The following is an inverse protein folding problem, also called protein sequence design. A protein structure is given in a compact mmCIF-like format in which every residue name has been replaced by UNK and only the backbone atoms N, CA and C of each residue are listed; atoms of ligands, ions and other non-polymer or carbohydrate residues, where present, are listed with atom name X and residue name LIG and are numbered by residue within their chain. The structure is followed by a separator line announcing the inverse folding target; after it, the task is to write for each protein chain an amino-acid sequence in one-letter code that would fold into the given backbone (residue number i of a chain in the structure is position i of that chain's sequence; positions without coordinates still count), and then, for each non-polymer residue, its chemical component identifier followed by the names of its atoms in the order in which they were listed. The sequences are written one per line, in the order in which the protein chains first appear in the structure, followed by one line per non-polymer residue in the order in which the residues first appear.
data_IF_199293328194
#
_entry.id   IF_199293328194
#
_cell.length_a   1.000
_cell.length_b   1.000
_cell.length_c   1.000
_cell.angle_alpha   90.00
_cell.angle_beta   90.00
_cell.angle_gamma   90.00
#
_symmetry.space_group_name_H-M   'P 1'
#
loop_
_entity.id
_entity.type
_entity.pdbx_description
1 polymer ?
#
# COMPACT_ATOMS: atom_id res chain seq x y z
N UNK A 1 -11.21 0.53 -9.22
CA UNK A 1 -9.92 -0.16 -10.19
C UNK A 1 -9.00 0.95 -10.75
N UNK A 2 -10.01 1.50 -11.77
CA UNK A 2 -9.07 3.21 -12.32
C UNK A 2 -7.75 3.62 -11.45
N UNK A 3 -7.98 4.16 -10.39
CA UNK A 3 -7.10 4.55 -9.54
C UNK A 3 -6.13 3.52 -9.23
N UNK A 4 -6.42 2.73 -8.59
CA UNK A 4 -5.15 1.44 -8.28
C UNK A 4 -3.81 1.04 -9.64
N UNK A 5 -4.87 0.79 -10.91
CA UNK A 5 -3.76 1.24 -12.18
C UNK A 5 -3.44 2.09 -11.88
N UNK A 6 -3.65 3.35 -12.20
CA UNK A 6 -2.77 4.80 -12.30
C UNK A 6 -1.41 4.75 -10.72
N UNK A 7 -2.07 4.44 -9.76
CA UNK A 7 -1.12 4.44 -8.82
C UNK A 7 0.16 3.78 -9.41
N UNK A 8 -0.50 2.26 -9.46
CA UNK A 8 0.63 1.57 -9.80
C UNK A 8 1.45 1.83 -11.01
N UNK A 9 1.22 2.27 -11.71
CA UNK A 9 1.70 2.57 -13.18
C UNK A 9 2.71 3.44 -12.94
N UNK A 10 1.77 4.60 -11.60
CA UNK A 10 3.12 5.58 -11.29
C UNK A 10 3.63 5.11 -10.54
N UNK A 11 4.15 4.41 -9.73
CA UNK A 11 5.39 3.64 -9.08
C UNK A 11 5.94 2.85 -9.49
N UNK A 12 5.48 2.59 -10.74
CA UNK A 12 6.25 1.90 -11.57
C UNK A 12 7.37 3.04 -12.27
N UNK A 13 6.77 3.92 -12.69
CA UNK A 13 7.66 5.14 -13.80
C UNK A 13 8.90 5.60 -12.54
N UNK A 14 8.03 5.88 -11.15
CA UNK A 14 8.99 6.36 -10.32
C UNK A 14 9.81 5.49 -9.73
N UNK A 15 9.61 3.97 -9.34
CA UNK A 15 10.76 3.01 -9.26
C UNK A 15 12.17 2.93 -10.35
N UNK A 16 11.90 3.55 -11.67
CA UNK A 16 12.30 2.88 -12.66
C UNK A 16 13.31 4.50 -13.04
N UNK A 17 12.67 5.52 -12.39
CA UNK A 17 13.47 6.51 -12.57
C UNK A 17 14.71 7.28 -11.85
N UNK A 18 13.97 6.71 -10.34
CA UNK A 18 15.09 7.38 -9.15
C UNK A 18 14.67 6.71 -7.82
N UNK A 19 15.15 6.15 -6.60
CA UNK A 19 14.85 5.60 -5.37
C UNK A 19 13.91 7.06 -4.78
N UNK A 20 14.12 8.16 -4.70
CA UNK A 20 13.65 9.13 -3.96
C UNK A 20 12.37 9.77 -4.99
N UNK A 21 12.35 9.21 -5.99
CA UNK A 21 11.03 9.22 -6.46
C UNK A 21 10.05 8.44 -6.56
N UNK A 22 10.49 6.95 -6.21
CA UNK A 22 9.90 6.33 -5.55
C UNK A 22 9.14 6.66 -3.90
N UNK A 23 10.44 6.90 -3.19
CA UNK A 23 9.71 7.16 -1.83
C UNK A 23 8.86 8.60 -1.87
N UNK A 24 8.90 10.00 -2.75
CA UNK A 24 7.78 10.55 -3.06
C UNK A 24 6.42 10.05 -3.73
N UNK A 25 6.48 9.17 -4.45
CA UNK A 25 5.31 8.11 -4.57
C UNK A 25 4.49 7.76 -3.68
N UNK A 26 5.60 6.57 -2.96
CA UNK A 26 5.06 6.37 -1.59
C UNK A 26 4.18 7.26 -0.78
N UNK A 27 5.06 8.14 -0.06
CA UNK A 27 3.99 9.12 0.50
C UNK A 27 3.09 9.68 0.04
N UNK A 28 3.53 10.22 -1.72
CA UNK A 28 2.02 10.96 -1.93
C UNK A 28 1.23 9.68 -1.84
N UNK A 29 1.00 8.66 -1.94
CA UNK A 29 0.03 7.18 -2.12
C UNK A 29 -0.16 7.04 -0.33
N UNK A 30 0.40 7.39 0.75
CA UNK A 30 0.72 7.51 2.11
C UNK A 30 -0.32 8.46 2.62
N UNK A 31 -0.08 9.91 1.77
CA UNK A 31 -1.06 10.94 2.17
C UNK A 31 -2.54 10.86 1.69
N UNK A 32 -2.32 10.18 0.20
CA UNK A 32 -4.34 9.70 0.29
C UNK A 32 -5.00 9.00 0.94
N UNK A 33 -4.01 8.09 1.60
CA UNK A 33 -4.28 7.01 2.64
C UNK A 33 -4.71 7.83 3.98
N UNK A 34 -3.81 8.74 4.15
CA UNK A 34 -4.54 10.66 5.84
C UNK A 34 -5.35 10.81 5.58
N UNK A 35 -5.90 11.01 4.05
CA UNK A 35 -6.80 12.13 3.51
C UNK A 35 -8.30 11.20 3.80
N UNK A 36 -8.31 9.52 2.85
CA UNK A 36 -9.57 8.97 2.97
C UNK A 36 -9.79 8.40 4.21
N UNK A 37 -8.74 7.97 4.46
CA UNK A 37 -8.59 6.78 5.76
C UNK A 37 -9.31 7.10 7.01
N UNK A 38 -9.63 8.59 7.94
CA UNK A 38 -10.13 8.54 8.84
C UNK A 38 -11.92 8.17 8.37
N UNK A 39 -12.15 8.93 7.53
CA UNK A 39 -13.65 9.58 7.07
C UNK A 39 -14.60 7.63 6.65
N UNK A 40 -12.99 7.21 5.62
CA UNK A 40 -13.42 6.01 5.49
C UNK A 40 -14.44 4.86 6.64
N UNK A 41 -13.29 4.89 7.62
CA UNK A 41 -13.76 4.53 8.72
C UNK A 41 -14.45 5.72 9.72
N UNK A 42 -14.91 6.63 9.85
CA UNK A 42 -15.78 7.00 10.59
C UNK A 42 -15.70 7.42 11.63
N UNK A 43 -13.86 8.05 11.40
CA UNK A 43 -12.97 8.72 13.16
C UNK A 43 -13.89 9.81 13.07
N UNK A 44 -14.12 9.65 14.64
CA UNK A 44 -14.35 10.66 15.18
C UNK A 44 -13.62 12.38 15.39
N UNK A 45 -12.12 11.50 15.03
CA UNK A 45 -11.13 12.39 15.36
C UNK A 45 -10.25 12.68 14.09
N UNK A 46 -11.13 13.05 12.89
CA UNK A 46 -10.96 12.97 11.32
C UNK A 46 -9.24 13.69 11.30
N UNK A 47 -9.27 15.00 11.64
CA UNK A 47 -8.03 16.05 11.56
C UNK A 47 -6.67 15.22 12.29
N UNK A 48 -7.08 15.40 13.24
CA UNK A 48 -5.81 14.45 14.09
C UNK A 48 -5.38 13.07 13.71
N UNK A 49 -5.87 12.14 13.69
CA UNK A 49 -6.06 10.69 12.69
C UNK A 49 -5.51 10.97 11.35
N UNK A 50 -5.61 11.78 10.46
CA UNK A 50 -4.97 12.52 8.91
C UNK A 50 -4.16 12.89 9.38
N UNK A 51 -3.83 13.66 10.11
CA UNK A 51 -2.33 14.56 10.58
C UNK A 51 -1.42 13.37 11.04
N UNK A 52 -1.53 12.49 11.97
CA UNK A 52 -0.73 11.28 12.42
C UNK A 52 -0.36 10.65 10.89
N UNK A 53 -1.07 10.01 10.15
CA UNK A 53 -1.14 9.39 9.45
C UNK A 53 -0.36 9.99 8.40
N UNK A 54 -0.61 11.12 8.11
CA UNK A 54 0.26 11.74 7.16
C UNK A 54 1.43 11.74 7.50
N UNK A 55 2.03 12.43 8.51
CA UNK A 55 3.63 12.53 8.96
C UNK A 55 4.13 11.17 8.66
N UNK A 56 3.73 10.29 9.20
CA UNK A 56 4.30 8.87 9.32
C UNK A 56 4.56 8.34 7.54
N UNK A 57 3.60 9.07 6.85
CA UNK A 57 2.91 8.77 5.47
C UNK A 57 4.18 9.56 4.88
N UNK A 58 5.09 10.80 5.43
CA UNK A 58 5.91 11.28 4.61
C UNK A 58 7.36 11.01 5.18
N UNK A 59 7.36 10.91 6.23
CA UNK A 59 8.49 10.46 6.98
C UNK A 59 9.08 8.89 6.74
N UNK A 60 8.29 7.82 6.66
CA UNK A 60 9.09 6.65 6.73
C UNK A 60 9.24 5.92 5.30
N UNK A 61 8.88 6.73 3.95
CA UNK A 61 9.06 6.13 2.74
C UNK A 61 10.84 7.16 3.11
N UNK A 62 11.08 8.45 3.30
CA UNK A 62 12.29 9.49 3.63
C UNK A 62 13.12 8.90 4.24
N UNK A 63 12.83 8.33 5.61
CA UNK A 63 13.66 7.76 6.25
C UNK A 63 13.76 5.98 5.94
N UNK A 64 13.30 5.72 4.82
CA UNK A 64 13.78 4.74 4.09
C UNK A 64 14.71 4.88 3.01
N UNK A 65 14.90 5.85 2.61
CA UNK A 65 15.65 6.61 1.22
C UNK A 65 16.88 7.22 2.23
N UNK A 66 16.88 7.34 3.09
CA UNK A 66 18.60 7.86 3.72
C UNK A 66 19.67 7.37 3.96
N UNK A 67 19.67 5.55 4.41
CA UNK A 67 20.30 4.94 4.42
C UNK A 67 21.16 4.62 3.11
N UNK A 68 22.64 4.39 2.80
CA UNK A 68 23.05 4.49 1.49
C UNK A 68 23.20 2.61 1.78
N UNK A 69 23.63 2.25 2.91
CA UNK A 69 23.62 0.31 2.70
C UNK A 69 22.14 -0.12 3.56
N UNK A 70 22.59 -1.55 3.31
CA UNK A 70 21.48 -2.21 4.64
C UNK A 70 21.57 -1.90 5.62
N UNK A 71 20.92 -2.19 6.44
CA UNK A 71 19.18 -2.26 6.32
C UNK A 71 18.80 -1.39 5.72
N UNK A 72 18.16 -0.29 4.77
CA UNK A 72 17.45 0.49 4.49
C UNK A 72 16.15 1.08 5.36
N UNK A 73 15.48 -0.34 5.76
CA UNK A 73 14.37 0.11 6.86
C UNK A 73 14.64 0.65 8.16
N UNK A 74 16.19 0.18 8.54
CA UNK A 74 16.81 0.90 10.00
C UNK A 74 16.10 1.77 10.89
N UNK A 75 15.35 3.03 9.66
CA UNK A 75 15.07 4.47 10.38
C UNK A 75 13.42 4.62 10.24
N UNK A 76 12.76 3.50 10.06
CA UNK A 76 11.83 3.64 9.63
C UNK A 76 10.91 3.80 11.04
N UNK A 77 11.51 2.66 12.18
CA UNK A 77 10.66 2.60 13.40
C UNK A 77 10.48 4.27 14.33
N UNK A 78 11.75 4.79 13.74
CA UNK A 78 11.41 6.13 14.24
C UNK A 78 10.59 7.22 13.57
N UNK A 79 10.59 7.48 12.37
CA UNK A 79 9.60 8.10 11.36
C UNK A 79 7.91 7.22 12.12
N UNK A 80 7.71 6.00 12.09
CA UNK A 80 6.36 5.82 12.75
C UNK A 80 6.16 5.99 14.38
N UNK A 81 7.14 5.98 15.20
CA UNK A 81 6.99 6.37 16.18
C UNK A 81 6.71 7.94 16.65
N UNK A 82 7.47 9.04 15.45
CA UNK A 82 6.56 10.00 15.58
C UNK A 82 5.19 10.20 14.85
N UNK A 83 4.67 9.51 13.78
CA UNK A 83 2.98 9.53 13.58
C UNK A 83 2.29 9.18 14.72
N UNK A 84 3.44 8.12 15.82
CA UNK A 84 2.48 7.49 16.82
C UNK A 84 2.46 8.55 18.23
N UNK A 85 3.21 9.56 18.29
CA UNK A 85 3.67 10.44 19.12
C UNK A 85 2.58 11.86 18.76
N UNK A 86 2.61 11.69 17.23
CA UNK A 86 1.14 13.38 16.44
C UNK A 86 0.08 12.51 17.01
N UNK A 87 -0.18 11.30 16.99
CA UNK A 87 -1.88 10.46 17.50
C UNK A 87 -1.87 10.95 18.96
N UNK A 88 -1.16 10.22 19.95
CA UNK A 88 -1.54 10.46 21.01
C UNK A 88 -1.37 12.10 21.68
N UNK A 89 -0.38 12.96 21.12
CA UNK A 89 -0.86 14.27 21.43
C UNK A 89 -1.84 14.63 21.05
N UNK A 90 -2.07 14.75 19.35
CA UNK A 90 -3.40 15.15 19.56
C UNK A 90 -4.38 15.24 20.41
N UNK A 91 -4.69 13.55 21.05
CA UNK A 91 -5.28 12.97 21.96
C UNK A 91 -5.56 14.07 22.81
N UNK A 92 -4.28 14.13 23.28
CA UNK A 92 -4.00 14.51 24.84
C UNK A 92 -4.82 16.02 24.89
N UNK A 93 -4.33 16.77 23.32
CA UNK A 93 -5.08 18.31 23.53
C UNK A 93 -6.45 18.28 23.47
N UNK A 94 -7.10 17.28 22.40
CA UNK A 94 -8.70 17.59 22.04
C UNK A 94 -9.16 18.23 23.41
N UNK A 95 -10.60 18.70 23.23
CA UNK A 95 -11.10 19.17 24.59
C UNK A 95 -12.78 19.08 24.13
N UNK A 96 -13.11 17.96 23.46
CA UNK A 96 -14.03 17.83 22.72
C UNK A 96 -14.84 16.47 23.66
N UNK A 97 -14.12 16.22 24.89
CA UNK A 97 -14.69 14.88 25.61
C UNK A 97 -14.04 13.58 25.03
N UNK A 98 -13.38 13.93 23.98
CA UNK A 98 -12.63 12.22 23.54
C UNK A 98 -13.71 10.82 23.25
N UNK A 99 -14.63 11.54 22.60
CA UNK A 99 -15.60 10.35 22.12
C UNK A 99 -15.36 9.44 21.08
N UNK A 100 -15.34 8.19 21.27
CA UNK A 100 -14.93 6.84 20.68
C UNK A 100 -13.61 7.51 20.22
N UNK A 101 -12.40 7.19 21.63
CA UNK A 101 -11.58 7.24 22.01
C UNK A 101 -10.56 6.43 21.48
N UNK A 102 -11.44 5.29 22.08
CA UNK A 102 -10.40 3.91 21.59
C UNK A 102 -10.22 3.75 19.92
N UNK A 103 -11.16 4.07 18.95
CA UNK A 103 -11.77 3.76 17.87
C UNK A 103 -11.29 4.74 17.19
N UNK A 104 -10.66 5.63 17.82
CA UNK A 104 -9.88 6.81 16.86
C UNK A 104 -8.16 6.75 16.95
N UNK A 105 -7.57 6.31 17.99
CA UNK A 105 -6.87 5.33 18.41
C UNK A 105 -6.39 3.95 16.91
N UNK A 106 -7.35 3.44 17.49
CA UNK A 106 -7.18 2.06 16.35
C UNK A 106 -7.19 2.70 14.80
N UNK A 107 -8.11 2.85 14.37
CA UNK A 107 -7.84 3.57 13.04
C UNK A 107 -6.92 4.26 12.85
N UNK A 108 -6.29 5.50 13.64
CA UNK A 108 -5.15 5.77 13.19
C UNK A 108 -3.87 4.94 13.24
N UNK A 109 -4.15 4.38 13.64
CA UNK A 109 -2.79 2.94 14.38
C UNK A 109 -2.50 2.12 13.25
N UNK A 110 -3.99 1.69 12.23
CA UNK A 110 -3.87 0.72 11.63
C UNK A 110 -3.68 1.50 10.31
N UNK A 111 -4.22 3.04 10.47
CA UNK A 111 -3.66 3.53 8.50
C UNK A 111 -1.96 3.77 9.04
N UNK A 112 -1.11 4.26 10.30
CA UNK A 112 -0.08 4.04 10.12
C UNK A 112 0.92 2.63 9.74
N UNK A 113 0.30 1.61 10.39
CA UNK A 113 0.55 0.54 9.79
C UNK A 113 0.64 0.28 8.15
N UNK A 114 -0.66 1.05 7.71
CA UNK A 114 -0.53 0.36 5.94
C UNK A 114 0.42 1.26 5.37
N UNK A 115 0.74 2.61 6.11
CA UNK A 115 1.93 2.93 6.07
C UNK A 115 3.20 2.31 5.82
N UNK A 116 3.58 1.72 6.79
CA UNK A 116 4.46 1.10 7.24
C UNK A 116 4.74 -0.31 6.00
N UNK A 117 3.76 -1.05 6.04
CA UNK A 117 3.26 -2.08 5.23
C UNK A 117 3.89 -1.31 3.63
N UNK A 118 3.65 -0.06 2.95
CA UNK A 118 3.92 0.41 1.95
C UNK A 118 5.43 0.76 1.70
N UNK A 119 5.98 0.90 3.24
CA UNK A 119 7.37 1.85 3.34
C UNK A 119 8.45 0.34 2.39
N UNK A 120 7.98 -0.78 2.40
CA UNK A 120 8.79 -2.08 2.44
C UNK A 120 9.11 -2.32 1.28
N UNK A 121 8.07 -1.24 0.54
CA UNK A 121 8.75 -1.34 -1.68
C UNK A 121 9.85 -0.92 -1.61
N UNK A 122 10.38 0.17 -0.66
CA UNK A 122 11.64 0.83 -1.02
C UNK A 122 13.04 0.13 -0.99
N UNK A 123 13.04 -1.09 0.21
CA UNK A 123 14.22 -1.81 -0.54
C UNK A 123 14.71 -2.22 -1.50
N UNK A 124 13.26 -2.60 -2.66
CA UNK A 124 13.35 -3.65 -3.34
C UNK A 124 13.66 -2.22 -4.75
N UNK A 125 14.00 -1.15 -4.61
CA UNK A 125 14.44 -0.70 -5.38
C UNK A 125 16.20 0.34 -5.67
N UNK A 126 16.85 -0.76 -4.71
CA UNK A 126 17.79 -0.08 -4.12
C UNK A 126 18.95 -1.80 -4.06
N UNK A 127 18.15 -3.19 -4.01
CA UNK A 127 18.84 -4.14 -4.13
C UNK A 127 19.07 -4.64 -5.17
N UNK A 128 19.69 -5.58 -5.78
CA UNK A 128 20.39 -6.33 -6.80
C UNK A 128 19.05 -6.48 -7.78
N UNK A 129 18.44 -6.68 -8.50
CA UNK A 129 17.61 -7.35 -9.64
C UNK A 129 16.07 -7.57 -7.86
N UNK A 130 16.07 -6.68 -7.32
CA UNK A 130 14.81 -6.73 -6.70
C UNK A 130 13.98 -5.63 -7.22
N UNK A 131 14.38 -4.93 -7.70
CA UNK A 131 13.34 -3.97 -8.85
C UNK A 131 12.57 -4.63 -9.59
N UNK A 132 12.87 -5.17 -10.48
CA UNK A 132 12.16 -6.39 -11.33
C UNK A 132 10.84 -6.84 -10.24
N UNK A 133 10.88 -7.59 -9.04
CA UNK A 133 10.11 -8.19 -8.35
C UNK A 133 9.06 -7.48 -8.06
N UNK A 134 9.35 -6.04 -7.93
CA UNK A 134 8.73 -4.67 -7.51
C UNK A 134 8.26 -4.20 -8.67
N UNK A 135 8.04 -4.08 -9.97
CA UNK A 135 7.92 -4.05 -11.38
C UNK A 135 6.71 -5.54 -11.31
N UNK A 136 6.84 -6.53 -10.81
CA UNK A 136 5.72 -7.52 -11.27
C UNK A 136 4.62 -7.63 -10.28
N UNK A 137 5.37 -7.29 -8.93
CA UNK A 137 4.52 -6.97 -8.31
C UNK A 137 3.42 -5.54 -8.27
N UNK A 138 3.82 -4.62 -8.49
CA UNK A 138 2.69 -3.34 -9.09
C UNK A 138 1.79 -3.87 -10.33
N UNK A 139 2.98 -4.52 -11.46
CA UNK A 139 1.81 -4.88 -12.15
C UNK A 139 0.71 -6.01 -12.36
N UNK A 140 1.27 -6.78 -11.19
CA UNK A 140 0.29 -7.64 -10.86
C UNK A 140 -1.11 -7.27 -9.92
N UNK A 141 -0.32 -6.10 -9.28
CA UNK A 141 -1.64 -5.21 -9.03
C UNK A 141 -2.30 -4.63 -9.41
N UNK A 142 -2.02 -3.76 -10.38
CA UNK A 142 -2.58 -3.58 -11.42
C UNK A 142 -3.65 -4.36 -12.62
N UNK A 143 -3.49 -5.07 -12.75
CA UNK A 143 -4.15 -6.39 -13.57
C UNK A 143 -5.01 -7.11 -12.45
N UNK A 144 -4.93 -7.10 -11.08
CA UNK A 144 -5.62 -7.85 -10.25
C UNK A 144 -7.36 -7.18 -9.90
N UNK A 145 -6.48 -5.71 -10.13
CA UNK A 145 -7.97 -4.77 -9.73
C UNK A 145 -9.27 -4.74 -11.19
N UNK A 146 -8.94 -5.87 -12.21
CA UNK A 146 -9.80 -5.39 -12.72
C UNK A 146 -10.95 -6.93 -12.59
N UNK A 147 -10.52 -8.03 -11.39
CA UNK A 147 -11.40 -8.77 -11.10
C UNK A 147 -12.63 -7.89 -10.49
N UNK A 148 -12.53 -6.81 -9.73
CA UNK A 148 -13.35 -5.87 -9.42
C UNK A 148 -14.24 -4.96 -9.88
N UNK A 149 -14.20 -5.45 -11.27
CA UNK A 149 -15.29 -4.98 -12.31
C UNK A 149 -16.67 -6.04 -12.27
N UNK A 150 -15.76 -7.22 -11.96
CA UNK A 150 -17.10 -8.56 -11.63
C UNK A 150 -17.84 -8.20 -10.85
N UNK A 151 -17.63 -7.59 -9.76
CA UNK A 151 -18.24 -7.28 -8.00
C UNK A 151 -19.50 -6.98 -8.45
N UNK A 152 -20.50 -6.49 -9.12
CA UNK A 152 -21.74 -6.75 -9.25
C UNK A 152 -22.50 -7.68 -9.99
N UNK A 153 -21.82 -8.62 -10.02
CA UNK A 153 -22.53 -10.25 -10.55
C UNK A 153 -22.25 -11.48 -9.17
N UNK A 154 -23.63 -11.19 -9.12
CA UNK A 154 -23.75 -12.66 -7.81
C UNK A 154 -22.72 -13.61 -8.36
N UNK A 155 -23.08 -14.09 -9.42
CA UNK A 155 -22.42 -15.45 -9.99
C UNK A 155 -20.59 -15.36 -9.72
N UNK A 156 -20.53 -14.11 -10.03
CA UNK A 156 -18.42 -13.77 -10.08
C UNK A 156 -18.39 -14.08 -8.84
N UNK A 157 -18.43 -13.36 -7.22
CA UNK A 157 -18.33 -12.80 -5.99
C UNK A 157 -17.44 -14.17 -5.61
N UNK A 158 -18.12 -15.58 -5.53
CA UNK A 158 -17.49 -16.54 -4.71
C UNK A 158 -15.85 -16.45 -5.58
N UNK A 159 -15.61 -16.14 -6.90
CA UNK A 159 -14.86 -16.14 -7.73
C UNK A 159 -13.64 -15.19 -7.82
N UNK A 160 -14.07 -14.21 -7.16
CA UNK A 160 -13.44 -12.58 -7.21
C UNK A 160 -11.72 -12.65 -7.05
N UNK A 161 -11.59 -13.40 -5.63
CA UNK A 161 -10.38 -13.93 -5.51
C UNK A 161 -9.36 -14.80 -6.44
N UNK A 162 -9.76 -15.57 -6.91
CA UNK A 162 -9.19 -16.60 -7.72
C UNK A 162 -8.69 -16.04 -8.90
N UNK A 163 -10.19 -15.32 -9.04
CA UNK A 163 -9.62 -14.11 -10.42
C UNK A 163 -8.77 -12.80 -10.32
N UNK A 164 -8.89 -12.42 -9.22
CA UNK A 164 -7.97 -11.22 -8.74
C UNK A 164 -6.44 -11.84 -8.44
N UNK A 165 -6.15 -13.12 -8.04
CA UNK A 165 -4.74 -14.05 -7.95
C UNK A 165 -4.33 -14.48 -9.57
N UNK A 166 -5.35 -14.58 -10.23
CA UNK A 166 -4.78 -14.96 -11.52
C UNK A 166 -4.09 -13.88 -12.70
N UNK A 167 -5.54 -13.10 -12.42
CA UNK A 167 -4.82 -11.81 -13.04
C UNK A 167 -3.75 -10.95 -12.62
N UNK A 168 -3.18 -10.89 -11.12
CA UNK A 168 -2.40 -10.74 -10.77
C UNK A 168 -0.66 -11.23 -11.14
N UNK A 169 -1.07 -12.87 -11.31
CA UNK A 169 -0.46 -13.43 -12.06
C UNK A 169 -0.15 -13.52 -12.89
N UNK A 170 -0.52 -13.37 -13.92
CA UNK A 170 -0.46 -12.97 -15.70
C UNK A 170 -0.27 -11.77 -15.78
N UNK A 171 -0.21 -10.28 -14.86
CA UNK A 171 0.05 -9.02 -14.75
C UNK A 171 1.73 -9.04 -14.27
N UNK A 172 2.29 -9.62 -13.50
CA UNK A 172 3.41 -10.40 -13.46
C UNK A 172 4.56 -10.88 -13.76
N UNK A 173 3.65 -12.13 -14.65
CA UNK A 173 4.58 -12.81 -15.67
C UNK A 173 4.50 -11.95 -16.99
N UNK A 174 3.58 -11.29 -17.61
CA UNK A 174 3.81 -10.38 -18.39
C UNK A 174 4.75 -9.14 -18.70
N UNK A 175 5.45 -8.72 -17.30
CA UNK A 175 5.85 -7.42 -17.13
C UNK A 175 7.44 -8.29 -16.71
N UNK A 176 7.46 -9.38 -16.16
CA UNK A 176 8.58 -10.41 -16.23
C UNK A 176 9.54 -11.01 -17.74
N UNK A 177 8.14 -11.00 -18.54
CA UNK A 177 8.52 -11.68 -20.34
C UNK A 177 8.91 -10.12 -20.66
N UNK A 178 8.80 -8.76 -20.65
CA UNK A 178 9.21 -8.10 -21.35
C UNK A 178 10.29 -7.69 -20.85
N UNK A 179 10.49 -7.69 -19.40
CA UNK A 179 11.76 -7.28 -18.55
C UNK A 179 13.26 -7.75 -18.80
N UNK A 180 12.55 -9.27 -19.68
CA UNK A 180 13.68 -10.90 -19.03
C UNK A 180 14.08 -10.93 -17.77
N UNK A 181 13.31 -10.48 -16.47
CA UNK A 181 13.43 -10.63 -15.20
C UNK A 181 12.59 -10.33 -14.08
N UNK A 182 12.11 -10.83 -12.97
CA UNK A 182 12.50 -12.09 -13.13
C UNK A 182 12.14 -13.20 -13.84
N UNK A 183 12.68 -14.98 -12.81
CA UNK A 183 12.00 -15.69 -14.07
C UNK A 183 10.65 -16.11 -13.89
N UNK A 184 9.95 -16.59 -14.62
CA UNK A 184 8.30 -16.60 -15.04
C UNK A 184 7.95 -17.03 -13.67
N UNK A 185 7.98 -18.09 -13.31
CA UNK A 185 8.01 -18.57 -12.39
C UNK A 185 7.60 -17.85 -10.76
N UNK A 186 8.97 -17.32 -10.44
CA UNK A 186 8.87 -16.16 -9.24
C UNK A 186 7.98 -15.38 -9.62
N UNK A 187 7.79 -14.49 -10.98
CA UNK A 187 6.85 -13.34 -11.24
C UNK A 187 5.66 -13.84 -11.10
N UNK A 188 5.22 -14.81 -11.30
CA UNK A 188 3.72 -15.25 -11.31
C UNK A 188 3.39 -15.97 -9.50
N UNK A 189 4.18 -16.11 -8.43
CA UNK A 189 3.99 -16.16 -7.38
C UNK A 189 3.72 -14.85 -6.85
N UNK A 190 5.15 -13.59 -7.30
CA UNK A 190 4.59 -12.55 -6.38
C UNK A 190 3.32 -11.94 -6.96
N UNK A 191 2.96 -12.03 -8.31
CA UNK A 191 1.55 -11.54 -8.87
C UNK A 191 0.43 -11.89 -8.21
N UNK A 192 0.50 -13.04 -8.03
CA UNK A 192 -0.35 -14.16 -7.32
C UNK A 192 -1.11 -13.54 -5.74
N UNK A 193 0.15 -13.62 -5.31
CA UNK A 193 0.48 -13.09 -3.92
C UNK A 193 -0.07 -11.50 -3.80
N UNK A 194 0.66 -10.97 -4.44
CA UNK A 194 0.23 -9.18 -3.97
C UNK A 194 -0.79 -9.05 -4.49
N UNK A 195 -1.27 -9.41 -5.90
CA UNK A 195 -2.90 -9.71 -6.82
C UNK A 195 -3.69 -9.81 -5.54
N UNK A 196 -3.23 -11.34 -4.92
CA UNK A 196 -4.61 -11.66 -3.56
C UNK A 196 -4.73 -10.60 -2.57
N UNK A 197 -3.46 -10.42 -1.61
CA UNK A 197 -3.53 -9.21 -0.79
C UNK A 197 -4.21 -7.97 -0.82
N UNK A 198 -3.68 -7.36 -2.12
CA UNK A 198 -4.71 -6.28 -2.63
C UNK A 198 -5.87 -6.25 -2.90
N UNK A 199 -6.76 -7.22 -3.70
CA UNK A 199 -7.89 -7.72 -3.68
C UNK A 199 -8.30 -7.36 -2.60
N UNK A 200 -8.10 -8.25 -1.42
CA UNK A 200 -8.09 -8.57 -0.04
C UNK A 200 -8.46 -7.57 0.55
N UNK A 201 -7.83 -6.56 0.62
CA UNK A 201 -7.60 -5.23 1.60
C UNK A 201 -8.88 -4.34 1.08
N UNK A 202 -9.09 -4.17 -0.15
CA UNK A 202 -9.68 -3.37 -0.93
C UNK A 202 -11.49 -4.22 -0.84
N UNK A 203 -11.34 -5.51 -0.88
CA UNK A 203 -12.41 -5.94 -0.72
C UNK A 203 -13.13 -5.76 0.67
N UNK A 204 -12.32 -5.95 1.99
CA UNK A 204 -12.41 -5.44 3.08
C UNK A 204 -12.91 -4.34 3.58
N UNK A 205 -12.40 -3.19 2.89
CA UNK A 205 -12.57 -1.85 2.26
C UNK A 205 -14.13 -1.41 2.31
N UNK A 206 -14.04 -2.12 1.33
CA UNK A 206 -15.90 -2.04 0.20
C UNK A 206 -16.84 -1.83 1.18
N UNK A 207 -16.92 -2.64 2.22
CA UNK A 207 -17.82 -2.90 2.86
C UNK A 207 -18.28 -2.19 4.00
N UNK A 208 -17.31 -1.29 4.17
CA UNK A 208 -17.61 0.47 4.83
C UNK A 208 -18.34 1.09 4.45
N UNK A 209 -19.18 1.44 4.81
CA UNK A 209 -20.42 2.59 4.67
C UNK A 209 -19.70 3.61 3.84
N UNK A 210 -18.67 4.27 4.22
CA UNK A 210 -18.08 5.52 3.74
C UNK A 210 -17.62 5.36 2.39
N UNK A 211 -17.44 3.99 1.84
CA UNK A 211 -17.07 3.62 0.40
C UNK A 211 -17.33 4.44 -0.76
N UNK A 212 -18.61 4.89 -0.30
CA UNK A 212 -19.38 5.53 -1.62
C UNK A 212 -18.36 6.78 -2.33
N UNK A 213 -18.27 7.60 -1.38
CA UNK A 213 -17.17 8.81 -1.18
C UNK A 213 -15.69 8.66 -1.74
N UNK A 214 -15.50 9.90 -2.84
CA UNK A 214 -14.66 9.87 -3.80
C UNK A 214 -12.81 9.55 -3.14
N UNK A 215 -12.94 9.84 -2.05
CA UNK A 215 -11.80 10.03 -0.92
C UNK A 215 -11.56 8.56 -0.44
N UNK A 216 -12.60 8.16 0.12
CA UNK A 216 -12.34 6.64 0.47
C UNK A 216 -12.17 5.63 -0.23
N UNK A 217 -12.81 6.16 -1.40
CA UNK A 217 -12.30 5.15 -2.42
C UNK A 217 -10.99 5.07 -2.98
N UNK A 218 -10.42 6.30 -3.32
CA UNK A 218 -8.97 6.43 -3.66
C UNK A 218 -8.01 6.44 -2.13
N UNK A 219 -8.49 6.32 -1.35
CA UNK A 219 -8.10 5.64 -0.01
C UNK A 219 -8.11 4.13 -0.11
N UNK A 220 -8.74 3.35 0.16
CA UNK A 220 -8.99 2.05 -0.42
C UNK A 220 -8.30 1.51 -1.49
N UNK A 221 -8.03 1.86 -2.78
CA UNK A 221 -7.12 2.21 -4.01
C UNK A 221 -5.59 2.24 -3.28
N UNK A 222 -4.62 3.35 -2.90
CA UNK A 222 -3.70 3.26 -2.40
C UNK A 222 -3.32 2.03 -1.01
N UNK A 223 -4.53 1.86 -0.68
CA UNK A 223 -3.94 0.71 0.74
C UNK A 223 -3.85 -0.35 0.20
N UNK A 224 -4.83 -0.85 -1.06
CA UNK A 224 -4.80 -1.72 -1.95
C UNK A 224 -3.44 -2.17 -2.89
N UNK A 225 -2.77 -1.03 -2.88
CA UNK A 225 -1.16 -1.27 -3.32
C UNK A 225 -0.07 -0.98 -2.11
N UNK A 226 -0.05 -0.27 -1.17
CA UNK A 226 0.66 0.04 -0.42
C UNK A 226 0.64 -1.61 0.57
N UNK A 227 -0.36 -2.28 1.05
CA UNK A 227 -0.44 -3.35 2.19
C UNK A 227 0.46 -4.07 1.21
N UNK A 228 0.48 -5.13 0.24
CA UNK A 228 1.51 -5.76 -0.74
C UNK A 228 2.55 -5.76 -0.28
N UNK A 229 3.48 -4.57 -0.43
CA UNK A 229 4.68 -4.37 -0.04
C UNK A 229 5.21 -4.82 0.29
N UNK A 230 4.78 -5.72 1.81
CA UNK A 230 5.75 -6.63 2.99
C UNK A 230 5.48 -7.89 1.61
N UNK A 231 4.74 -8.47 1.52
CA UNK A 231 4.85 -9.62 0.71
C UNK A 231 5.73 -9.66 -0.70
N UNK A 232 5.76 -8.54 -0.92
CA UNK A 232 6.90 -8.59 -2.31
C UNK A 232 8.16 -8.39 -2.02
N UNK A 233 8.49 -7.69 -0.42
CA UNK A 233 9.64 -7.56 -0.31
C UNK A 233 10.05 -9.03 0.40
N UNK A 234 9.23 -9.47 1.03
CA UNK A 234 9.25 -11.29 1.71
C UNK A 234 9.90 -11.58 0.92
N UNK A 235 9.05 -11.72 -0.40
CA UNK A 235 9.61 -12.64 -1.42
C UNK A 235 10.49 -12.83 -2.13
N UNK A 236 11.14 -11.43 -2.51
CA UNK A 236 12.41 -10.81 -2.93
C UNK A 236 13.68 -11.44 -2.32
N UNK A 237 13.22 -11.72 -0.85
CA UNK A 237 14.38 -11.78 -0.03
C UNK A 237 14.53 -13.82 -0.24
N UNK A 238 13.76 -14.33 -0.65
CA UNK A 238 14.02 -15.54 -1.53
C UNK A 238 14.33 -15.86 -2.75
N UNK A 239 13.88 -15.04 -3.65
CA UNK A 239 14.04 -15.04 -5.32
C UNK A 239 15.59 -14.57 -5.30
N UNK A 240 15.82 -13.42 -4.38
CA UNK A 240 16.87 -12.72 -4.76
C UNK A 240 18.31 -12.72 -4.06
N UNK A 241 17.83 -13.25 -2.76
CA UNK A 241 19.13 -13.78 -1.92
C UNK A 241 19.51 -15.16 -1.48
#
# INVERSE_FOLDING_TARGET
VAATIVLAALLVLALLADPVLLAAGLAWSGIVVAWGWPALHGSSSRFGSSLAIGVAAVLAPAAAALPAEEPFLRLVPVALVLGLVVMFGHQMVRRDGRPRLTESISVTSLGIAVVALGTTWMPLSRQHRASEVAIAGFAGIALSALADLAAGSTRARPWMLPLAMLFGGVGSVVAAAVLGAPDLAPAALVGFLCGAVSHATRRMLSVLPAIASMRAQLSSAAAGLLVPGVVAYGLALGIVG
#
